data_IF_866100142767
#
_entry.id   IF_866100142767
#
_cell.length_a   1.000
_cell.length_b   1.000
_cell.length_c   1.000
_cell.angle_alpha   90.00
_cell.angle_beta   90.00
_cell.angle_gamma   90.00
#
_symmetry.space_group_name_H-M   'P 1'
#
loop_
_entity.id
_entity.type
_entity.pdbx_description
1 polymer ?
2 polymer ?
3 polymer ?
4 non-polymer ?
5 non-polymer ?
6 water ?
#
# COMPACT_ATOMS: atom_id res chain seq x y z
N UNK A 7 6.39 -15.38 -13.48
CA UNK A 7 7.05 -14.06 -13.69
C UNK A 7 8.03 -13.73 -12.55
N UNK A 8 8.52 -12.49 -12.55
CA UNK A 8 9.52 -12.07 -11.60
C UNK A 8 8.97 -11.16 -10.51
N UNK A 9 7.64 -11.24 -10.30
CA UNK A 9 7.00 -10.38 -9.31
C UNK A 9 7.63 -10.60 -7.94
N UNK A 10 7.73 -9.54 -7.16
CA UNK A 10 8.07 -9.69 -5.74
C UNK A 10 9.56 -9.90 -5.48
N UNK A 11 10.37 -9.86 -6.53
CA UNK A 11 11.82 -9.98 -6.39
C UNK A 11 12.45 -8.64 -6.74
N UNK A 12 13.10 -8.01 -5.77
CA UNK A 12 13.55 -6.64 -5.96
C UNK A 12 14.92 -6.62 -6.62
N UNK A 13 15.07 -5.83 -7.69
CA UNK A 13 16.39 -5.72 -8.35
C UNK A 13 17.55 -5.42 -7.40
N UNK A 14 17.33 -4.58 -6.39
CA UNK A 14 18.42 -4.15 -5.52
C UNK A 14 18.59 -5.01 -4.26
N UNK A 15 17.72 -6.02 -4.12
CA UNK A 15 17.81 -6.87 -2.96
C UNK A 15 17.80 -8.33 -3.39
N UNK A 16 16.63 -8.94 -3.53
CA UNK A 16 16.58 -10.37 -3.85
C UNK A 16 17.44 -10.75 -5.05
N UNK A 17 17.37 -9.93 -6.10
CA UNK A 17 18.04 -10.27 -7.36
C UNK A 17 19.56 -10.25 -7.22
N UNK A 18 20.06 -9.54 -6.21
CA UNK A 18 21.50 -9.45 -5.89
C UNK A 18 21.90 -10.24 -4.65
N UNK A 19 20.94 -10.93 -4.05
CA UNK A 19 21.10 -11.57 -2.74
C UNK A 19 21.60 -10.60 -1.66
N UNK A 20 21.01 -9.40 -1.62
CA UNK A 20 21.24 -8.45 -0.55
C UNK A 20 19.97 -8.37 0.26
N UNK A 21 20.12 -8.23 1.56
CA UNK A 21 18.99 -8.16 2.46
C UNK A 21 18.83 -6.72 2.89
N UNK A 22 17.59 -6.25 2.96
CA UNK A 22 17.35 -4.95 3.59
C UNK A 22 17.51 -5.01 5.13
N UNK A 23 17.58 -3.84 5.77
CA UNK A 23 17.90 -3.76 7.21
C UNK A 23 16.88 -4.39 8.17
N UNK A 24 15.64 -4.55 7.74
CA UNK A 24 14.64 -5.06 8.67
C UNK A 24 13.84 -6.29 8.20
N UNK A 25 14.15 -6.83 7.03
CA UNK A 25 13.37 -7.97 6.55
C UNK A 25 13.54 -9.20 7.46
N UNK A 26 14.68 -9.30 8.13
CA UNK A 26 14.89 -10.40 9.07
C UNK A 26 13.83 -10.44 10.20
N UNK A 27 13.45 -9.27 10.71
CA UNK A 27 12.37 -9.12 11.70
C UNK A 27 11.06 -9.77 11.21
N UNK A 28 10.76 -9.61 9.93
CA UNK A 28 9.60 -10.28 9.33
C UNK A 28 9.77 -11.80 9.37
N UNK A 29 10.91 -12.28 8.86
CA UNK A 29 11.21 -13.72 8.86
C UNK A 29 11.13 -14.33 10.26
N UNK A 30 11.69 -13.64 11.24
CA UNK A 30 11.69 -14.13 12.63
C UNK A 30 10.27 -14.26 13.21
N UNK A 31 9.34 -13.49 12.69
CA UNK A 31 7.94 -13.54 13.13
C UNK A 31 7.17 -14.71 12.48
N UNK A 32 7.74 -15.32 11.44
CA UNK A 32 7.03 -16.36 10.71
C UNK A 32 7.38 -17.71 11.35
N UNK A 33 6.78 -17.94 12.52
CA UNK A 33 7.24 -18.98 13.44
C UNK A 33 6.58 -20.34 13.22
N UNK B 1 3.29 7.64 7.72
CA UNK B 1 3.73 6.55 8.63
C UNK B 1 4.23 7.16 9.92
N UNK B 2 3.68 6.70 11.03
CA UNK B 2 4.09 7.18 12.35
C UNK B 2 5.05 6.17 12.95
N UNK B 3 6.17 6.65 13.48
CA UNK B 3 7.14 5.81 14.18
C UNK B 3 7.77 4.74 13.27
N UNK B 4 7.92 5.10 11.99
CA UNK B 4 8.64 4.27 11.03
C UNK B 4 10.06 4.78 10.85
N UNK B 5 10.66 4.43 9.72
CA UNK B 5 12.02 4.81 9.38
C UNK B 5 12.08 5.11 7.90
N UNK B 6 13.13 5.82 7.49
CA UNK B 6 13.35 6.09 6.08
C UNK B 6 13.54 4.76 5.36
N UNK B 7 12.86 4.60 4.23
CA UNK B 7 13.09 3.43 3.39
C UNK B 7 14.50 3.46 2.83
N UNK B 8 15.07 2.27 2.60
CA UNK B 8 16.28 2.17 1.77
C UNK B 8 15.93 2.34 0.29
N UNK B 9 16.91 2.75 -0.52
CA UNK B 9 16.69 2.88 -1.97
C UNK B 9 16.30 1.53 -2.59
N UNK B 10 15.24 1.50 -3.40
CA UNK B 10 14.76 0.28 -4.05
C UNK B 10 14.18 -0.77 -3.10
N UNK B 11 13.86 -0.36 -1.88
CA UNK B 11 13.34 -1.28 -0.88
C UNK B 11 11.88 -1.65 -1.15
N UNK B 12 11.15 -0.72 -1.75
CA UNK B 12 9.74 -0.94 -2.08
C UNK B 12 9.45 -0.52 -3.55
N UNK B 13 10.02 -1.25 -4.53
CA UNK B 13 9.96 -0.77 -5.92
C UNK B 13 8.58 -0.82 -6.56
N UNK B 14 7.61 -1.46 -5.88
CA UNK B 14 6.22 -1.47 -6.29
C UNK B 14 5.43 -0.28 -5.71
N UNK B 15 6.06 0.54 -4.89
CA UNK B 15 5.36 1.65 -4.25
C UNK B 15 4.96 2.66 -5.31
N UNK B 16 3.71 3.13 -5.24
CA UNK B 16 3.24 4.10 -6.22
C UNK B 16 2.67 5.28 -5.45
N UNK B 17 2.91 6.49 -5.98
CA UNK B 17 2.30 7.70 -5.42
C UNK B 17 1.16 8.10 -6.33
N UNK B 18 -0.03 8.29 -5.76
CA UNK B 18 -1.14 8.91 -6.48
C UNK B 18 -1.06 10.42 -6.26
N UNK B 19 -0.94 11.14 -7.37
CA UNK B 19 -0.62 12.57 -7.34
C UNK B 19 -1.75 13.35 -8.00
N UNK B 20 -2.25 14.34 -7.27
CA UNK B 20 -3.27 15.23 -7.79
C UNK B 20 -2.61 16.31 -8.64
N UNK B 21 -3.11 16.49 -9.85
CA UNK B 21 -2.59 17.47 -10.81
C UNK B 21 -2.71 18.93 -10.35
N UNK B 22 -3.91 19.31 -9.89
CA UNK B 22 -4.14 20.68 -9.41
C UNK B 22 -5.25 20.67 -8.36
N UNK B 23 -4.92 21.13 -7.14
CA UNK B 23 -3.58 21.51 -6.68
C UNK B 23 -2.62 20.30 -6.70
N UNK B 24 -1.33 20.58 -6.94
CA UNK B 24 -0.31 19.52 -6.92
C UNK B 24 -0.14 19.04 -5.48
N UNK B 25 -0.61 17.82 -5.21
CA UNK B 25 -0.51 17.25 -3.88
C UNK B 25 -0.56 15.72 -3.88
N UNK B 26 -0.07 15.15 -2.79
CA UNK B 26 -0.13 13.72 -2.56
C UNK B 26 -1.59 13.38 -2.35
N UNK B 27 -2.08 12.40 -3.07
CA UNK B 27 -3.44 11.94 -2.84
C UNK B 27 -3.46 10.69 -1.98
N UNK B 28 -2.58 9.75 -2.29
CA UNK B 28 -2.64 8.42 -1.67
C UNK B 28 -1.41 7.64 -2.11
N UNK B 29 -1.19 6.51 -1.44
CA UNK B 29 -0.25 5.51 -1.94
C UNK B 29 -1.03 4.52 -2.80
N UNK B 30 -0.29 3.60 -3.40
CA UNK B 30 -0.82 2.61 -4.32
C UNK B 30 0.32 1.64 -4.59
N UNK B 31 0.08 0.60 -5.40
CA UNK B 31 1.14 -0.37 -5.69
C UNK B 31 1.10 -0.84 -7.14
N UNK B 32 2.26 -1.21 -7.66
CA UNK B 32 2.37 -1.68 -9.01
C UNK B 32 2.23 -3.20 -9.02
N UNK B 33 1.23 -3.71 -9.75
CA UNK B 33 1.02 -5.16 -9.79
C UNK B 33 1.37 -5.82 -11.15
N UNK B 34 1.61 -5.00 -12.17
CA UNK B 34 2.06 -5.45 -13.49
C UNK B 34 2.55 -4.21 -14.21
N UNK B 35 2.88 -4.32 -15.50
CA UNK B 35 3.37 -3.14 -16.19
C UNK B 35 2.26 -2.14 -16.56
N UNK B 36 1.01 -2.54 -16.39
CA UNK B 36 -0.08 -1.62 -16.73
C UNK B 36 -1.17 -1.47 -15.68
N UNK B 37 -1.02 -2.14 -14.54
CA UNK B 37 -2.06 -2.11 -13.51
C UNK B 37 -1.52 -1.70 -12.16
N UNK B 38 -2.28 -0.82 -11.51
CA UNK B 38 -1.94 -0.29 -10.22
C UNK B 38 -3.12 -0.53 -9.29
N UNK B 39 -2.81 -0.92 -8.06
CA UNK B 39 -3.82 -1.22 -7.04
C UNK B 39 -3.84 -0.17 -5.94
N UNK B 40 -5.04 0.20 -5.48
CA UNK B 40 -5.10 1.16 -4.40
C UNK B 40 -6.37 0.93 -3.57
N UNK B 41 -6.64 1.82 -2.62
CA UNK B 41 -7.90 1.79 -1.85
C UNK B 41 -8.98 2.55 -2.61
N UNK B 42 -10.18 2.00 -2.65
CA UNK B 42 -11.30 2.69 -3.27
C UNK B 42 -11.49 4.09 -2.69
N UNK B 43 -11.27 4.27 -1.38
CA UNK B 43 -11.57 5.54 -0.74
C UNK B 43 -10.60 6.67 -1.16
N UNK B 44 -9.51 6.28 -1.80
CA UNK B 44 -8.59 7.25 -2.40
C UNK B 44 -9.23 7.92 -3.61
N UNK B 45 -10.18 7.24 -4.25
CA UNK B 45 -10.75 7.72 -5.51
C UNK B 45 -12.20 8.18 -5.33
N UNK B 46 -12.93 7.52 -4.42
CA UNK B 46 -14.34 7.81 -4.21
C UNK B 46 -14.66 7.79 -2.74
N UNK B 47 -15.04 8.95 -2.21
CA UNK B 47 -15.49 9.05 -0.81
C UNK B 47 -16.43 10.26 -0.65
N UNK B 48 -17.71 10.06 -0.97
CA UNK B 48 -18.71 11.15 -0.88
C UNK B 48 -18.78 11.95 0.41
N UNK B 49 -18.60 11.32 1.61
CA UNK B 49 -18.62 12.16 2.80
C UNK B 49 -17.62 13.32 2.76
N UNK B 50 -16.53 13.16 1.99
CA UNK B 50 -15.52 14.21 1.88
C UNK B 50 -15.50 14.88 0.52
N UNK B 51 -16.57 14.67 -0.26
CA UNK B 51 -16.66 15.20 -1.62
C UNK B 51 -15.48 14.78 -2.50
N UNK B 52 -15.06 13.53 -2.34
CA UNK B 52 -14.01 12.97 -3.18
C UNK B 52 -14.64 12.07 -4.22
N UNK B 53 -14.37 12.38 -5.49
CA UNK B 53 -14.81 11.56 -6.63
C UNK B 53 -13.92 11.87 -7.82
N UNK B 54 -12.70 11.32 -7.81
CA UNK B 54 -11.73 11.62 -8.86
C UNK B 54 -12.04 10.88 -10.17
N UNK B 55 -11.80 11.54 -11.30
CA UNK B 55 -11.80 10.84 -12.57
C UNK B 55 -10.35 10.63 -13.02
N UNK B 56 -10.17 9.80 -14.04
CA UNK B 56 -8.87 9.51 -14.63
C UNK B 56 -8.01 10.76 -14.83
N UNK B 57 -8.60 11.79 -15.43
CA UNK B 57 -7.84 12.98 -15.81
C UNK B 57 -7.41 13.86 -14.66
N UNK B 58 -7.94 13.62 -13.46
CA UNK B 58 -7.60 14.42 -12.28
C UNK B 58 -6.25 14.02 -11.68
N UNK B 59 -5.77 12.83 -12.04
CA UNK B 59 -4.65 12.19 -11.32
C UNK B 59 -3.51 11.75 -12.23
N UNK B 60 -2.33 11.66 -11.62
CA UNK B 60 -1.20 10.97 -12.22
C UNK B 60 -0.68 9.91 -11.25
N UNK B 61 -0.05 8.87 -11.78
CA UNK B 61 0.68 7.94 -10.91
C UNK B 61 2.19 8.15 -11.10
N UNK B 62 2.93 8.20 -9.99
CA UNK B 62 4.38 8.39 -10.01
C UNK B 62 5.01 7.16 -9.38
N UNK B 63 5.84 6.48 -10.15
CA UNK B 63 6.36 5.17 -9.82
C UNK B 63 7.88 5.28 -9.76
N UNK B 64 8.48 4.58 -8.81
CA UNK B 64 9.95 4.53 -8.65
C UNK B 64 10.49 5.60 -7.73
N UNK B 65 9.60 6.21 -6.94
CA UNK B 65 9.94 7.37 -6.12
C UNK B 65 10.54 7.02 -4.77
N UNK B 66 11.27 7.98 -4.23
CA UNK B 66 11.82 7.90 -2.90
C UNK B 66 11.52 9.20 -2.17
N UNK B 67 12.03 10.30 -2.70
CA UNK B 67 11.70 11.62 -2.19
C UNK B 67 10.21 11.88 -2.35
N UNK B 68 9.58 12.44 -1.32
CA UNK B 68 8.15 12.80 -1.38
C UNK B 68 7.89 13.90 -2.42
N UNK B 69 8.64 14.99 -2.33
CA UNK B 69 8.31 16.20 -3.10
C UNK B 69 9.13 16.42 -4.35
N UNK B 70 10.35 15.88 -4.39
CA UNK B 70 11.26 16.09 -5.50
C UNK B 70 10.75 15.45 -6.77
N UNK B 71 11.01 16.09 -7.92
CA UNK B 71 10.89 15.40 -9.18
C UNK B 71 12.20 14.61 -9.44
N UNK B 72 12.12 13.28 -9.32
CA UNK B 72 13.28 12.39 -9.37
C UNK B 72 13.64 12.01 -10.80
N UNK B 73 14.29 12.98 -11.45
CA UNK B 73 14.66 12.90 -12.83
C UNK B 73 15.49 11.64 -13.09
N UNK B 74 15.19 10.94 -14.17
CA UNK B 74 15.87 9.69 -14.56
C UNK B 74 15.61 8.49 -13.63
N UNK B 75 14.71 8.66 -12.67
CA UNK B 75 14.43 7.58 -11.71
C UNK B 75 12.94 7.26 -11.66
N UNK B 76 12.14 8.26 -11.32
CA UNK B 76 10.69 8.05 -11.33
C UNK B 76 10.12 8.07 -12.75
N UNK B 77 9.01 7.39 -12.92
CA UNK B 77 8.22 7.47 -14.14
C UNK B 77 6.81 7.93 -13.76
N UNK B 78 6.30 8.86 -14.56
CA UNK B 78 4.96 9.40 -14.33
C UNK B 78 4.05 8.83 -15.40
N UNK B 79 2.95 8.24 -14.97
CA UNK B 79 2.03 7.60 -15.89
C UNK B 79 0.63 8.22 -15.79
N UNK B 80 -0.09 8.18 -16.91
CA UNK B 80 -1.46 8.70 -16.98
C UNK B 80 -2.42 7.54 -16.87
N UNK B 81 -3.61 7.83 -16.36
CA UNK B 81 -4.62 6.81 -16.19
C UNK B 81 -5.50 6.65 -17.40
N UNK B 82 -5.62 5.41 -17.87
CA UNK B 82 -6.59 5.04 -18.90
C UNK B 82 -7.99 4.87 -18.29
N UNK B 83 -8.09 4.05 -17.25
CA UNK B 83 -9.39 3.79 -16.62
C UNK B 83 -9.23 3.40 -15.16
N UNK B 84 -10.21 3.83 -14.35
CA UNK B 84 -10.32 3.47 -12.94
C UNK B 84 -11.43 2.44 -12.77
N UNK B 85 -11.20 1.46 -11.89
CA UNK B 85 -12.18 0.44 -11.60
C UNK B 85 -12.31 0.34 -10.10
N UNK B 86 -13.48 0.71 -9.58
CA UNK B 86 -13.74 0.64 -8.14
C UNK B 86 -14.59 -0.62 -7.91
N UNK B 87 -14.31 -1.36 -6.83
CA UNK B 87 -15.13 -2.54 -6.52
C UNK B 87 -16.59 -2.11 -6.50
N UNK B 88 -17.48 -2.85 -7.20
CA UNK B 88 -18.89 -2.41 -7.26
C UNK B 88 -19.61 -2.52 -5.92
N UNK B 89 -19.08 -3.28 -4.98
CA UNK B 89 -19.70 -3.39 -3.66
C UNK B 89 -18.89 -2.70 -2.56
N UNK B 90 -18.02 -1.77 -2.97
CA UNK B 90 -17.31 -0.91 -2.03
C UNK B 90 -18.30 -0.17 -1.15
N UNK B 91 -18.15 -0.32 0.16
CA UNK B 91 -19.12 0.26 1.11
C UNK B 91 -18.56 1.51 1.76
N UNK B 92 -18.71 2.64 1.08
CA UNK B 92 -18.23 3.91 1.60
C UNK B 92 -19.19 4.50 2.62
N UNK B 93 -20.43 4.00 2.64
CA UNK B 93 -21.45 4.58 3.54
C UNK B 93 -21.19 4.19 4.98
N UNK B 94 -20.69 2.97 5.19
CA UNK B 94 -20.63 2.41 6.52
C UNK B 94 -19.22 2.16 7.09
N UNK B 95 -18.50 1.21 6.49
CA UNK B 95 -17.28 0.71 7.12
C UNK B 95 -16.10 0.51 6.18
N UNK B 96 -16.19 1.02 4.95
CA UNK B 96 -15.11 0.82 3.96
C UNK B 96 -14.86 -0.66 3.61
N UNK B 97 -15.90 -1.47 3.72
CA UNK B 97 -15.84 -2.84 3.25
C UNK B 97 -15.50 -2.84 1.76
N UNK B 98 -14.65 -3.79 1.36
CA UNK B 98 -14.17 -3.91 -0.02
C UNK B 98 -13.54 -2.61 -0.52
N UNK B 99 -12.64 -2.07 0.29
CA UNK B 99 -11.97 -0.80 0.00
C UNK B 99 -10.83 -1.09 -0.98
N UNK B 100 -11.19 -1.27 -2.26
CA UNK B 100 -10.22 -1.67 -3.30
C UNK B 100 -10.56 -1.04 -4.67
N UNK B 101 -9.53 -0.67 -5.43
CA UNK B 101 -9.69 -0.09 -6.74
C UNK B 101 -8.49 -0.44 -7.58
N UNK B 102 -8.72 -0.65 -8.88
CA UNK B 102 -7.64 -0.83 -9.85
C UNK B 102 -7.58 0.36 -10.78
N UNK B 103 -6.38 0.65 -11.28
CA UNK B 103 -6.18 1.73 -12.23
C UNK B 103 -5.35 1.14 -13.36
N UNK B 104 -5.89 1.22 -14.58
CA UNK B 104 -5.14 0.84 -15.78
C UNK B 104 -4.39 2.03 -16.33
N UNK B 105 -3.10 1.82 -16.64
CA UNK B 105 -2.25 2.89 -17.13
C UNK B 105 -2.37 3.00 -18.65
N UNK B 106 -2.19 4.22 -19.17
CA UNK B 106 -2.28 4.43 -20.62
C UNK B 106 -1.23 3.63 -21.39
N UNK B 107 -0.01 3.60 -20.86
CA UNK B 107 1.12 2.88 -21.49
C UNK B 107 1.83 2.02 -20.42
N UNK B 108 2.43 0.88 -20.83
CA UNK B 108 3.17 0.13 -19.81
C UNK B 108 4.35 0.92 -19.28
N UNK B 109 4.64 0.71 -18.01
CA UNK B 109 5.77 1.34 -17.37
C UNK B 109 6.93 0.37 -17.54
N UNK B 110 8.11 0.91 -17.81
CA UNK B 110 9.30 0.07 -17.93
C UNK B 110 9.87 -0.23 -16.56
N UNK B 111 10.17 -1.51 -16.30
CA UNK B 111 10.75 -1.87 -15.01
C UNK B 111 12.22 -1.47 -14.95
N UNK B 112 12.70 -1.20 -13.75
CA UNK B 112 14.03 -0.72 -13.53
C UNK B 112 14.47 -1.20 -12.15
N UNK B 113 15.64 -0.74 -11.70
CA UNK B 113 16.06 -1.00 -10.33
C UNK B 113 15.09 -0.48 -9.28
N UNK B 114 14.31 0.53 -9.65
CA UNK B 114 13.45 1.27 -8.72
C UNK B 114 11.96 1.02 -8.91
N UNK B 115 11.65 0.27 -9.97
CA UNK B 115 10.28 0.05 -10.43
C UNK B 115 10.11 -1.42 -10.76
N UNK B 116 9.25 -2.09 -10.01
CA UNK B 116 9.12 -3.54 -10.15
C UNK B 116 7.84 -3.99 -9.44
N UNK B 117 7.07 -4.92 -10.04
CA UNK B 117 5.77 -5.25 -9.42
C UNK B 117 5.86 -6.18 -8.22
N UNK B 118 4.89 -6.06 -7.32
CA UNK B 118 4.80 -6.95 -6.17
C UNK B 118 3.88 -8.12 -6.59
N UNK B 119 3.98 -9.28 -5.91
CA UNK B 119 3.12 -10.41 -6.19
C UNK B 119 1.80 -10.27 -5.44
N UNK B 120 0.75 -10.84 -6.01
CA UNK B 120 -0.52 -10.97 -5.30
C UNK B 120 -0.65 -12.39 -4.76
N UNK B 121 -1.20 -12.55 -3.54
CA UNK B 121 -1.25 -13.86 -2.89
C UNK B 121 -2.28 -14.79 -3.53
N UNK B 122 -1.99 -16.08 -3.52
CA UNK B 122 -3.00 -17.09 -3.80
C UNK B 122 -3.49 -17.66 -2.46
N UNK B 123 -4.43 -18.59 -2.52
CA UNK B 123 -5.07 -19.09 -1.30
C UNK B 123 -4.06 -19.62 -0.27
N UNK B 124 -3.07 -20.35 -0.78
CA UNK B 124 -2.05 -21.00 0.05
C UNK B 124 -1.18 -19.95 0.73
N UNK B 125 -0.79 -18.94 -0.06
CA UNK B 125 0.01 -17.82 0.42
C UNK B 125 -0.70 -17.15 1.58
N UNK B 126 -1.97 -16.82 1.37
CA UNK B 126 -2.81 -16.19 2.36
C UNK B 126 -2.90 -17.02 3.65
N UNK B 127 -3.17 -18.32 3.51
CA UNK B 127 -3.36 -19.20 4.65
C UNK B 127 -2.10 -19.29 5.52
N UNK B 128 -0.95 -19.40 4.87
CA UNK B 128 0.30 -19.57 5.59
C UNK B 128 0.79 -18.30 6.29
N UNK B 129 0.55 -17.14 5.68
CA UNK B 129 1.15 -15.88 6.15
C UNK B 129 0.22 -14.99 6.98
N UNK B 130 -1.08 -15.06 6.72
CA UNK B 130 -2.04 -14.21 7.40
C UNK B 130 -2.42 -14.80 8.75
N UNK B 131 -1.47 -14.73 9.68
CA UNK B 131 -1.59 -15.33 11.01
C UNK B 131 -1.24 -14.29 12.05
N UNK B 132 -1.99 -14.29 13.16
CA UNK B 132 -1.72 -13.36 14.25
C UNK B 132 -0.26 -13.47 14.68
N UNK B 133 0.40 -12.32 14.85
CA UNK B 133 1.80 -12.29 15.25
C UNK B 133 2.78 -12.21 14.10
N UNK B 134 2.39 -12.71 12.93
CA UNK B 134 3.23 -12.58 11.72
C UNK B 134 3.27 -11.13 11.31
N UNK B 135 4.45 -10.65 10.97
CA UNK B 135 4.64 -9.25 10.63
C UNK B 135 4.62 -8.98 9.15
N UNK B 136 4.01 -7.86 8.77
CA UNK B 136 4.17 -7.34 7.43
C UNK B 136 4.75 -5.95 7.47
N UNK B 137 4.85 -5.35 6.28
CA UNK B 137 5.52 -4.07 6.14
C UNK B 137 4.61 -3.10 5.41
N UNK B 138 4.50 -1.89 5.96
CA UNK B 138 3.65 -0.86 5.36
C UNK B 138 4.55 0.33 5.02
N UNK B 139 4.31 0.94 3.87
CA UNK B 139 5.13 2.02 3.37
C UNK B 139 4.26 3.18 2.87
N UNK B 140 4.77 4.41 2.99
CA UNK B 140 4.07 5.53 2.40
C UNK B 140 4.70 6.86 2.71
N UNK B 141 4.13 7.91 2.12
CA UNK B 141 4.62 9.28 2.30
C UNK B 141 3.63 10.10 3.11
N UNK B 142 2.82 9.42 3.93
CA UNK B 142 1.80 10.09 4.76
C UNK B 142 2.39 10.76 5.98
N UNK B 143 1.52 11.40 6.77
CA UNK B 143 1.95 12.09 7.97
C UNK B 143 2.80 11.25 8.93
N UNK B 144 3.79 11.91 9.55
CA UNK B 144 4.62 11.31 10.57
C UNK B 144 3.94 11.30 11.95
N UNK B 145 2.87 12.08 12.08
CA UNK B 145 2.13 12.23 13.34
C UNK B 145 0.66 12.48 13.07
N UNK B 146 -0.18 12.07 14.00
CA UNK B 146 -1.61 12.30 13.90
C UNK B 146 -1.99 13.79 13.80
N UNK B 147 -1.45 14.61 14.71
CA UNK B 147 -1.80 16.03 14.76
C UNK B 147 -0.57 16.89 15.06
N UNK B 155 6.04 17.01 10.46
CA UNK B 155 4.70 16.63 9.93
C UNK B 155 4.76 15.68 8.74
N UNK B 156 5.44 16.12 7.68
CA UNK B 156 5.60 15.36 6.45
C UNK B 156 7.03 14.78 6.33
N UNK B 157 7.17 13.55 5.78
CA UNK B 157 8.53 13.02 5.62
C UNK B 157 9.21 13.57 4.37
N UNK B 158 10.55 13.62 4.38
CA UNK B 158 11.29 13.97 3.16
C UNK B 158 11.36 12.80 2.20
N UNK B 159 11.43 11.59 2.75
CA UNK B 159 11.50 10.39 1.92
C UNK B 159 10.49 9.29 2.34
N UNK B 160 10.32 8.32 1.45
CA UNK B 160 9.40 7.20 1.72
C UNK B 160 9.66 6.59 3.10
N UNK B 161 8.58 6.33 3.84
CA UNK B 161 8.74 5.77 5.18
C UNK B 161 8.31 4.31 5.19
N UNK B 162 8.89 3.56 6.13
CA UNK B 162 8.59 2.13 6.31
C UNK B 162 8.37 1.74 7.76
N UNK B 163 7.46 0.79 7.98
CA UNK B 163 7.30 0.22 9.31
C UNK B 163 6.80 -1.20 9.22
N UNK B 164 7.34 -2.06 10.10
CA UNK B 164 6.93 -3.46 10.18
C UNK B 164 5.97 -3.60 11.36
N UNK B 165 4.83 -4.26 11.13
CA UNK B 165 3.74 -4.38 12.11
C UNK B 165 3.16 -5.79 12.12
N UNK B 166 2.88 -6.34 13.32
CA UNK B 166 2.30 -7.68 13.41
C UNK B 166 0.80 -7.70 13.16
N UNK B 167 0.34 -8.74 12.47
CA UNK B 167 -1.06 -8.97 12.27
C UNK B 167 -1.69 -9.28 13.63
N UNK B 168 -2.88 -8.75 13.86
CA UNK B 168 -3.54 -8.85 15.18
C UNK B 168 -4.71 -9.86 15.17
N UNK B 169 -4.86 -10.62 16.27
CA UNK B 169 -5.96 -11.59 16.44
C UNK B 169 -7.28 -10.89 16.16
N UNK B 170 -8.19 -11.56 15.45
CA UNK B 170 -9.46 -10.92 15.07
C UNK B 170 -10.34 -10.42 16.23
N UNK B 171 -10.42 -11.18 17.36
CA UNK B 171 -11.18 -10.66 18.52
C UNK B 171 -10.61 -9.36 19.08
N UNK B 172 -9.28 -9.23 19.10
CA UNK B 172 -8.62 -8.03 19.53
C UNK B 172 -8.92 -6.83 18.61
N UNK B 173 -8.84 -7.04 17.29
CA UNK B 173 -9.24 -6.03 16.32
C UNK B 173 -10.67 -5.54 16.60
N UNK B 174 -11.60 -6.49 16.73
CA UNK B 174 -13.02 -6.16 16.94
C UNK B 174 -13.26 -5.38 18.24
N UNK B 175 -12.52 -5.74 19.29
CA UNK B 175 -12.69 -5.12 20.61
C UNK B 175 -12.06 -3.75 20.73
N UNK B 176 -11.28 -3.35 19.72
CA UNK B 176 -10.56 -2.09 19.74
C UNK B 176 -11.39 -0.99 19.13
N UNK B 177 -12.52 -1.35 18.51
CA UNK B 177 -13.21 -0.41 17.63
C UNK B 177 -14.73 -0.50 17.68
N UNK B 178 -15.39 0.60 17.34
CA UNK B 178 -16.84 0.58 17.21
C UNK B 178 -17.28 0.31 15.77
N UNK B 179 -16.33 0.36 14.82
CA UNK B 179 -16.65 0.06 13.42
C UNK B 179 -16.94 -1.44 13.28
N UNK B 180 -17.92 -1.77 12.43
CA UNK B 180 -18.22 -3.17 12.10
C UNK B 180 -17.13 -3.74 11.17
N UNK B 181 -16.40 -4.72 11.67
CA UNK B 181 -15.29 -5.36 10.94
C UNK B 181 -15.87 -6.45 10.02
N UNK B 182 -15.28 -6.65 8.84
CA UNK B 182 -15.73 -7.74 7.96
C UNK B 182 -14.56 -8.66 7.63
N UNK B 183 -14.89 -9.76 6.96
CA UNK B 183 -13.90 -10.76 6.57
C UNK B 183 -12.96 -10.22 5.49
N UNK B 184 -13.33 -9.09 4.89
CA UNK B 184 -12.50 -8.43 3.84
C UNK B 184 -11.50 -7.44 4.43
N UNK B 185 -11.30 -7.54 5.74
CA UNK B 185 -10.42 -6.65 6.47
C UNK B 185 -9.58 -7.46 7.44
N UNK B 186 -8.38 -6.98 7.73
CA UNK B 186 -7.62 -7.48 8.87
C UNK B 186 -6.96 -6.29 9.54
N UNK B 187 -6.53 -6.46 10.79
CA UNK B 187 -5.83 -5.33 11.45
C UNK B 187 -4.42 -5.70 11.86
N UNK B 188 -3.58 -4.70 12.03
CA UNK B 188 -2.19 -4.88 12.38
C UNK B 188 -1.74 -3.74 13.27
N UNK B 189 -0.73 -4.03 14.08
CA UNK B 189 -0.16 -3.03 14.96
C UNK B 189 0.22 -3.68 16.27
N UNK B 190 1.02 -2.96 17.03
CA UNK B 190 1.46 -3.44 18.33
C UNK B 190 0.44 -3.07 19.41
N UNK B 191 0.34 -3.92 20.42
CA UNK B 191 -0.49 -3.68 21.59
C UNK B 191 0.24 -2.75 22.57
N UNK B 192 -0.50 -2.11 23.49
CA UNK B 192 0.13 -1.25 24.48
C UNK B 192 1.27 -1.94 25.25
N UNK B 193 1.05 -3.19 25.66
CA UNK B 193 2.01 -3.93 26.47
C UNK B 193 3.29 -4.36 25.71
N UNK B 194 3.23 -4.30 24.37
CA UNK B 194 4.34 -4.73 23.51
C UNK B 194 5.47 -3.69 23.39
N UNK B 195 5.19 -2.44 23.78
CA UNK B 195 6.25 -1.42 23.80
C UNK B 195 6.63 -0.78 22.47
N UNK B 196 6.70 -1.58 21.42
CA UNK B 196 6.99 -1.08 20.07
C UNK B 196 5.78 -0.36 19.50
N UNK B 197 6.01 0.57 18.59
CA UNK B 197 4.92 1.38 18.03
C UNK B 197 4.90 1.34 16.51
N UNK B 198 3.98 2.12 15.93
CA UNK B 198 3.92 2.32 14.48
C UNK B 198 2.54 2.15 13.90
N UNK B 199 2.26 2.92 12.86
CA UNK B 199 0.95 2.89 12.20
C UNK B 199 1.08 3.66 10.89
N UNK B 200 0.13 3.41 10.00
CA UNK B 200 -0.09 4.23 8.84
C UNK B 200 -0.84 5.48 9.30
N UNK B 201 -0.79 6.55 8.52
CA UNK B 201 -1.49 7.79 8.86
C UNK B 201 -1.99 8.51 7.58
N UNK B 202 -2.62 9.68 7.72
CA UNK B 202 -3.17 10.42 6.56
C UNK B 202 -2.18 10.49 5.39
N UNK B 203 -2.59 9.98 4.23
CA UNK B 203 -1.77 10.03 3.03
C UNK B 203 -1.13 8.69 2.70
N UNK B 204 -1.16 7.76 3.66
CA UNK B 204 -0.65 6.38 3.46
C UNK B 204 -1.71 5.47 2.89
N UNK B 205 -2.96 5.93 2.93
CA UNK B 205 -4.08 5.17 2.37
C UNK B 205 -3.78 4.67 0.98
N UNK B 206 -4.21 3.45 0.70
CA UNK B 206 -4.07 2.89 -0.63
C UNK B 206 -2.74 2.21 -0.83
N UNK B 207 -1.80 2.42 0.11
CA UNK B 207 -0.46 1.80 0.07
C UNK B 207 -0.47 0.33 0.45
N UNK B 208 0.61 -0.40 0.10
CA UNK B 208 0.62 -1.84 0.35
C UNK B 208 1.06 -2.25 1.76
N UNK B 209 0.44 -3.32 2.26
CA UNK B 209 0.93 -4.08 3.41
C UNK B 209 1.51 -5.38 2.81
N UNK B 210 2.83 -5.54 2.90
CA UNK B 210 3.52 -6.65 2.21
C UNK B 210 4.17 -7.63 3.19
N UNK B 211 4.33 -8.88 2.74
CA UNK B 211 5.02 -9.90 3.51
C UNK B 211 5.94 -10.65 2.56
N UNK B 212 7.08 -11.08 3.10
CA UNK B 212 8.05 -11.82 2.28
C UNK B 212 7.88 -13.30 2.59
N UNK B 213 7.40 -14.06 1.60
CA UNK B 213 7.21 -15.50 1.81
C UNK B 213 8.55 -16.15 2.16
N UNK B 214 8.60 -16.92 3.25
CA UNK B 214 9.82 -17.66 3.58
C UNK B 214 9.95 -18.93 2.76
N UNK B 215 8.92 -19.24 1.96
CA UNK B 215 8.89 -20.43 1.11
C UNK B 215 9.54 -20.16 -0.25
N UNK B 216 9.20 -19.02 -0.86
CA UNK B 216 9.79 -18.69 -2.17
C UNK B 216 10.55 -17.36 -2.21
N UNK B 217 10.67 -16.73 -1.05
CA UNK B 217 11.42 -15.50 -0.87
C UNK B 217 10.95 -14.35 -1.76
N UNK B 218 9.66 -14.34 -2.12
CA UNK B 218 9.07 -13.24 -2.89
C UNK B 218 8.14 -12.39 -2.04
N UNK B 219 8.03 -11.10 -2.36
CA UNK B 219 7.15 -10.22 -1.59
C UNK B 219 5.75 -10.29 -2.17
N UNK B 220 4.78 -10.47 -1.28
CA UNK B 220 3.36 -10.49 -1.59
C UNK B 220 2.62 -9.33 -0.93
N UNK B 221 1.71 -8.74 -1.69
CA UNK B 221 0.85 -7.70 -1.10
C UNK B 221 -0.39 -8.35 -0.48
N UNK B 222 -0.42 -8.34 0.84
CA UNK B 222 -1.47 -9.03 1.57
C UNK B 222 -2.57 -8.04 1.90
N UNK B 223 -2.23 -6.75 2.00
CA UNK B 223 -3.19 -5.77 2.50
C UNK B 223 -3.06 -4.43 1.79
N UNK B 224 -4.12 -3.64 1.86
CA UNK B 224 -4.08 -2.25 1.41
C UNK B 224 -4.43 -1.35 2.59
N UNK B 225 -3.64 -0.31 2.80
CA UNK B 225 -3.93 0.62 3.91
C UNK B 225 -5.36 1.18 3.69
N UNK B 226 -6.25 0.92 4.65
CA UNK B 226 -7.66 1.26 4.51
C UNK B 226 -8.13 2.29 5.54
N UNK B 227 -8.13 1.94 6.83
CA UNK B 227 -8.65 2.88 7.84
C UNK B 227 -8.04 2.71 9.21
N UNK B 228 -8.28 3.68 10.07
CA UNK B 228 -7.79 3.65 11.44
C UNK B 228 -8.56 4.67 12.24
N UNK B 229 -8.19 4.81 13.49
CA UNK B 229 -8.85 5.77 14.34
C UNK B 229 -7.71 6.51 15.01
N UNK B 230 -7.42 7.70 14.49
CA UNK B 230 -6.17 8.37 14.81
C UNK B 230 -5.02 7.64 14.13
N UNK B 231 -3.82 7.88 14.64
CA UNK B 231 -2.62 7.25 14.12
C UNK B 231 -1.74 6.90 15.30
N UNK B 232 -1.40 5.62 15.41
CA UNK B 232 -0.48 5.12 16.44
C UNK B 232 -1.00 5.41 17.84
N UNK B 233 -2.33 5.35 18.00
CA UNK B 233 -2.96 5.50 19.31
C UNK B 233 -2.89 4.19 20.05
N UNK B 234 -2.54 4.24 21.34
CA UNK B 234 -2.55 3.04 22.18
C UNK B 234 -3.96 2.43 22.17
N UNK B 235 -4.02 1.11 22.01
CA UNK B 235 -5.29 0.40 22.03
C UNK B 235 -6.06 0.38 20.73
N UNK B 236 -5.57 1.14 19.73
CA UNK B 236 -6.17 1.13 18.39
C UNK B 236 -5.23 0.44 17.40
N UNK B 237 -5.77 0.02 16.27
CA UNK B 237 -4.98 -0.70 15.28
C UNK B 237 -5.28 -0.13 13.91
N UNK B 238 -4.39 -0.38 12.96
CA UNK B 238 -4.66 0.02 11.59
C UNK B 238 -5.36 -1.13 10.92
N UNK B 239 -6.30 -0.79 10.03
CA UNK B 239 -7.07 -1.79 9.28
C UNK B 239 -6.72 -1.77 7.82
N UNK B 240 -6.68 -2.98 7.25
CA UNK B 240 -6.24 -3.21 5.89
C UNK B 240 -7.22 -4.01 5.09
N UNK B 241 -7.35 -3.63 3.83
CA UNK B 241 -8.12 -4.43 2.88
C UNK B 241 -7.43 -5.77 2.67
N UNK B 242 -8.20 -6.85 2.80
CA UNK B 242 -7.69 -8.22 2.66
C UNK B 242 -7.58 -8.58 1.19
N UNK B 243 -6.37 -8.50 0.63
CA UNK B 243 -6.23 -8.56 -0.82
C UNK B 243 -6.69 -9.91 -1.36
N UNK B 244 -6.31 -10.98 -0.66
CA UNK B 244 -6.65 -12.31 -1.19
C UNK B 244 -8.17 -12.52 -1.27
N UNK B 245 -8.90 -12.00 -0.28
CA UNK B 245 -10.36 -12.13 -0.26
C UNK B 245 -11.03 -11.48 -1.46
N UNK B 246 -10.35 -10.50 -2.09
CA UNK B 246 -10.90 -9.77 -3.23
C UNK B 246 -10.22 -10.10 -4.57
N UNK B 247 -9.38 -11.12 -4.56
CA UNK B 247 -8.60 -11.47 -5.75
C UNK B 247 -9.48 -11.91 -6.93
N UNK B 248 -10.63 -12.51 -6.63
CA UNK B 248 -11.56 -12.88 -7.70
C UNK B 248 -12.02 -11.67 -8.52
N UNK B 249 -12.38 -10.59 -7.82
CA UNK B 249 -12.72 -9.33 -8.48
C UNK B 249 -11.52 -8.77 -9.25
N UNK B 250 -10.35 -8.76 -8.61
CA UNK B 250 -9.12 -8.28 -9.28
C UNK B 250 -8.89 -9.01 -10.61
N UNK B 251 -8.97 -10.33 -10.55
CA UNK B 251 -8.69 -11.15 -11.71
C UNK B 251 -9.73 -10.93 -12.79
N UNK B 252 -11.00 -10.82 -12.38
CA UNK B 252 -12.09 -10.56 -13.29
C UNK B 252 -11.86 -9.28 -14.08
N UNK B 253 -11.48 -8.21 -13.37
CA UNK B 253 -11.23 -6.92 -14.01
C UNK B 253 -10.05 -7.01 -14.98
N UNK B 254 -8.97 -7.62 -14.54
CA UNK B 254 -7.79 -7.70 -15.38
C UNK B 254 -8.07 -8.61 -16.58
N UNK B 255 -8.79 -9.71 -16.35
CA UNK B 255 -9.14 -10.65 -17.43
C UNK B 255 -10.01 -10.00 -18.50
N UNK B 256 -10.99 -9.21 -18.06
CA UNK B 256 -11.88 -8.49 -18.96
C UNK B 256 -11.23 -7.30 -19.69
N UNK B 257 -10.41 -6.53 -18.98
CA UNK B 257 -9.98 -5.25 -19.52
C UNK B 257 -8.51 -5.15 -19.89
N UNK B 258 -7.77 -6.20 -19.56
CA UNK B 258 -6.35 -6.28 -19.93
C UNK B 258 -6.25 -6.93 -21.31
N UNK C 1 4.50 21.97 -1.35
CA UNK C 1 6.00 21.98 -1.42
C UNK C 1 6.54 21.05 -2.51
N UNK C 2 5.68 20.71 -3.48
CA UNK C 2 6.07 19.79 -4.54
C UNK C 2 6.79 20.50 -5.67
N UNK C 3 7.93 19.95 -6.06
CA UNK C 3 8.65 20.43 -7.23
C UNK C 3 7.82 20.17 -8.48
N UNK C 4 7.82 21.15 -9.38
CA UNK C 4 7.06 21.08 -10.62
C UNK C 4 7.54 19.90 -11.47
N UNK C 5 6.61 19.23 -12.12
CA UNK C 5 6.96 18.12 -12.99
C UNK C 5 6.91 18.57 -14.45
N UNK C 6 7.68 17.91 -15.33
CA UNK C 6 7.70 18.27 -16.75
C UNK C 6 6.32 18.43 -17.37
N UNK C 7 6.22 19.40 -18.29
CA UNK C 7 4.97 19.73 -18.97
C UNK C 7 4.40 18.58 -19.79
N UNK C 8 5.29 17.72 -20.29
CA UNK C 8 4.91 16.51 -21.04
C UNK C 8 3.88 15.64 -20.31
N UNK C 9 3.83 15.78 -18.99
CA UNK C 9 2.89 15.02 -18.16
C UNK C 9 1.68 15.88 -17.81
X LIG D 1 -2.01 1.45 18.18
X LIG E 1 -4.38 5.59 7.19
X LIG E 1 -5.84 5.22 6.92
X LIG E 1 -6.58 6.45 6.38
X LIG E 1 -10.40 6.48 6.19
X LIG E 1 -11.03 7.24 5.00
X LIG E 1 -12.52 7.36 5.43
X LIG E 1 -12.37 7.62 6.94
X LIG E 1 -10.94 6.44 8.66
X LIG E 1 -11.85 6.84 9.78
X LIG E 1 -13.96 6.96 11.98
X LIG E 1 -14.53 7.14 13.25
X LIG E 1 -14.33 6.18 14.24
X LIG E 1 -13.57 5.05 13.97
X LIG E 1 -13.63 5.03 9.40
X LIG E 1 -15.57 3.98 7.66
X LIG E 1 -7.97 6.09 6.13
X LIG E 1 -8.99 6.92 6.47
X LIG E 1 -8.79 8.02 6.99
X LIG E 1 -11.22 6.80 7.39
X LIG E 1 -9.95 5.77 8.93
X LIG E 1 -12.58 5.59 10.34
X LIG E 1 -13.20 5.83 11.71
X LIG E 1 -13.01 4.88 12.70
X LIG E 1 -14.59 5.86 8.80
X LIG E 1 -15.56 5.35 7.94
X LIG E 1 -14.63 3.15 8.25
X LIG E 1 -13.67 3.67 9.12
X LIG E 1 -11.04 7.53 10.79
#
# INVERSE_FOLDING_TARGET
TFGSGEADCGLRPLFEKKSLEDKTERELLESYIDGR
IVEGSDAEIGMSPWQVMLFRKSPQELLCGASLISDRWVLTAAHCLLYPPWDKNFTENDLLVRIGKHSRTRYERNIEKISMLEKIYIHPRYNWRENLDRDIALMKLKKPVAFSDYIHPVCLPDRETAASLLQAGYKGRVTGWGNLKETWTANVGKGQPSVLQVVNLPIVERPVCKDSTRIRITDNMFCAGYKPDEGKRGDACEGDSGGPFVMKSPFNNRWYQMGIVSWGEGCDRDGKYGFYTHVFRLKKWIQKVIDQFGE
DFEEIPGEY
NA NA
44U C1 C2 C3 C7 C9 C10 C11 C13 C15 C19 C20 C21 C22 C24 C27 N4 C5 O6 N12 O14 C17 C18 C23 C25 C26 C28 C29 N30
#
